data_IF_147075833490
#
_entry.id   IF_147075833490
#
_cell.length_a   1.000
_cell.length_b   1.000
_cell.length_c   1.000
_cell.angle_alpha   90.00
_cell.angle_beta   90.00
_cell.angle_gamma   90.00
#
_symmetry.space_group_name_H-M   'P 1'
#
loop_
_entity.id
_entity.type
_entity.pdbx_description
1 polymer ?
#
# COMPACT_ATOMS: atom_id res chain seq x y z
N UNK A 1 21.28 6.76 11.20
CA UNK A 1 21.30 5.52 11.55
C UNK A 1 20.49 4.11 11.27
N UNK A 2 21.45 3.59 10.33
CA UNK A 2 20.44 2.13 9.17
C UNK A 2 20.63 1.55 10.30
N UNK A 3 18.53 1.17 10.24
CA UNK A 3 18.35 -0.04 10.71
C UNK A 3 18.71 -1.44 10.74
N UNK A 4 19.51 -2.70 10.61
CA UNK A 4 20.13 -3.52 10.28
C UNK A 4 18.67 -4.70 10.11
N UNK A 5 18.50 -5.38 8.83
CA UNK A 5 17.15 -6.47 8.91
C UNK A 5 16.37 -6.99 10.01
N UNK A 6 17.20 -7.47 11.22
CA UNK A 6 16.71 -7.73 12.39
C UNK A 6 16.02 -6.28 13.48
N UNK A 7 16.29 -5.47 13.30
CA UNK A 7 15.79 -4.37 14.14
C UNK A 7 14.63 -4.07 13.16
N UNK A 8 14.34 -4.43 11.93
CA UNK A 8 12.97 -3.46 11.18
C UNK A 8 11.95 -3.82 11.72
N UNK A 9 11.97 -5.63 11.48
CA UNK A 9 10.68 -6.23 11.88
C UNK A 9 9.88 -5.71 13.35
N UNK A 10 10.38 -5.74 14.32
CA UNK A 10 10.36 -5.15 15.68
C UNK A 10 9.42 -3.82 15.30
N UNK A 11 10.30 -2.92 14.68
CA UNK A 11 9.82 -1.35 14.31
C UNK A 11 9.03 -1.06 13.46
N UNK A 12 8.74 -1.98 12.58
CA UNK A 12 7.25 -2.17 11.81
C UNK A 12 5.98 -2.39 12.38
N UNK A 13 6.24 -3.76 13.88
CA UNK A 13 5.15 -4.12 14.39
C UNK A 13 4.38 -3.23 15.40
N UNK A 14 5.82 -2.07 15.80
CA UNK A 14 5.23 -1.36 17.21
C UNK A 14 4.48 0.09 16.39
N UNK A 15 4.47 0.12 14.86
CA UNK A 15 3.83 1.22 14.48
C UNK A 15 2.51 1.16 14.07
N UNK A 16 1.70 2.21 14.48
CA UNK A 16 0.16 2.64 13.69
C UNK A 16 0.36 3.28 12.95
N UNK A 17 1.69 4.33 12.56
CA UNK A 17 1.54 5.31 11.76
C UNK A 17 2.61 5.24 10.25
N UNK A 18 2.58 5.50 9.19
CA UNK A 18 3.79 5.54 8.75
C UNK A 18 3.45 6.45 7.27
N UNK A 19 4.72 6.63 6.67
CA UNK A 19 4.66 7.94 5.66
C UNK A 19 5.17 6.92 4.66
N UNK A 20 4.53 7.20 3.32
CA UNK A 20 5.11 6.39 2.04
C UNK A 20 5.14 7.44 1.09
N UNK A 21 6.20 7.89 0.81
CA UNK A 21 6.65 8.87 -0.46
C UNK A 21 7.21 8.06 -1.16
N UNK A 22 6.41 8.40 -2.56
CA UNK A 22 6.54 7.95 -4.21
C UNK A 22 7.67 8.89 -4.63
N UNK A 23 8.91 7.72 -5.04
CA UNK A 23 10.00 8.72 -5.67
C UNK A 23 9.73 8.76 -7.19
N UNK A 24 9.51 9.47 -7.92
CA UNK A 24 9.12 9.04 -9.28
C UNK A 24 10.28 8.88 -10.52
N UNK A 25 10.77 8.28 -10.78
CA UNK A 25 11.55 7.77 -11.76
C UNK A 25 11.14 7.35 -13.19
N UNK A 26 11.84 7.66 -14.17
CA UNK A 26 11.07 7.22 -15.79
C UNK A 26 10.89 5.89 -15.71
N UNK A 27 12.41 4.73 -14.94
CA UNK A 27 11.91 3.04 -16.00
C UNK A 27 10.97 2.63 -14.42
N UNK A 28 11.34 3.16 -13.22
CA UNK A 28 10.31 2.60 -12.25
C UNK A 28 9.92 3.58 -10.76
N UNK A 29 9.04 2.42 -10.08
CA UNK A 29 7.65 3.44 -8.92
C UNK A 29 9.28 3.15 -8.41
N UNK A 30 9.70 4.27 -7.10
CA UNK A 30 10.41 3.72 -6.13
C UNK A 30 9.27 4.31 -4.75
N UNK A 31 9.70 3.82 -3.63
CA UNK A 31 8.80 3.90 -2.77
C UNK A 31 9.81 4.46 -1.16
N UNK A 32 9.61 5.45 -0.41
CA UNK A 32 10.22 5.44 0.76
C UNK A 32 9.48 4.93 2.13
N UNK A 33 9.22 4.20 2.61
CA UNK A 33 8.68 4.29 4.41
C UNK A 33 9.00 4.57 5.17
N UNK A 34 8.77 5.49 5.80
CA UNK A 34 9.11 6.27 7.14
C UNK A 34 8.35 5.58 8.51
N UNK A 35 8.58 5.68 9.54
CA UNK A 35 7.95 6.23 10.58
C UNK A 35 8.28 7.55 10.97
N UNK A 36 7.00 8.03 11.81
CA UNK A 36 6.85 9.21 12.39
C UNK A 36 8.04 9.26 13.31
N UNK A 37 8.70 10.54 13.10
CA UNK A 37 9.64 11.39 14.23
C UNK A 37 9.43 11.47 15.95
N UNK A 38 10.23 10.79 16.52
CA UNK A 38 9.65 10.81 18.25
C UNK A 38 9.33 12.48 18.45
N UNK A 39 7.94 11.84 19.29
CA UNK A 39 7.18 12.97 19.84
C UNK A 39 6.44 13.64 18.61
N UNK A 40 6.30 13.67 17.37
CA UNK A 40 5.66 14.10 15.97
C UNK A 40 4.92 13.40 15.14
N UNK A 41 4.20 13.79 14.47
CA UNK A 41 3.62 13.30 12.87
C UNK A 41 4.23 13.16 11.92
N UNK A 42 5.31 13.94 11.80
CA UNK A 42 5.97 14.05 11.02
C UNK A 42 7.12 13.00 10.77
N UNK A 43 7.54 12.80 8.94
CA UNK A 43 7.92 11.37 8.64
C UNK A 43 9.62 11.73 10.15
N UNK A 44 9.83 10.50 10.25
CA UNK A 44 11.14 10.41 11.13
C UNK A 44 11.77 9.10 10.05
N UNK A 45 12.64 8.55 10.72
CA UNK A 45 13.87 7.28 10.14
C UNK A 45 12.90 6.20 8.85
N UNK A 46 13.72 6.72 7.67
CA UNK A 46 13.34 5.69 6.46
C UNK A 46 13.41 4.01 7.37
N UNK A 47 12.40 3.27 7.11
CA UNK A 47 12.62 1.83 8.02
C UNK A 47 12.66 1.45 6.33
N UNK A 48 12.18 1.30 5.31
CA UNK A 48 11.81 0.63 4.21
C UNK A 48 11.99 0.58 3.01
N UNK A 49 12.38 0.73 1.74
CA UNK A 49 12.82 1.09 0.41
C UNK A 49 11.98 -0.57 -0.01
N UNK A 50 11.36 0.28 -1.41
CA UNK A 50 10.50 -0.35 -2.49
C UNK A 50 11.16 -0.03 -3.27
N UNK A 51 11.60 -0.73 -4.74
CA UNK A 51 11.49 -0.53 -5.82
C UNK A 51 10.65 -1.51 -7.11
N UNK A 52 9.74 -0.83 -7.68
CA UNK A 52 9.12 -2.08 -8.89
C UNK A 52 9.88 -0.97 -10.17
N UNK A 53 10.18 -2.46 -10.88
CA UNK A 53 10.29 -2.43 -12.29
C UNK A 53 9.06 -2.17 -12.94
N UNK A 54 9.00 -1.14 -14.10
CA UNK A 54 7.62 -0.85 -14.66
C UNK A 54 7.59 -1.94 -16.30
N UNK A 55 8.74 -2.73 -16.02
CA UNK A 55 8.73 -3.18 -17.39
C UNK A 55 8.50 -5.05 -17.03
N UNK A 56 8.49 -5.72 -16.48
CA UNK A 56 8.56 -7.02 -16.17
C UNK A 56 6.72 -7.41 -16.09
N UNK A 57 6.48 -8.34 -16.80
CA UNK A 57 4.76 -9.08 -16.75
C UNK A 57 4.68 -9.69 -15.40
N UNK A 58 5.73 -10.35 -14.56
CA UNK A 58 5.27 -10.28 -12.90
C UNK A 58 6.05 -9.53 -12.38
N UNK A 59 5.47 -8.85 -11.51
CA UNK A 59 5.26 -8.09 -10.40
C UNK A 59 5.52 -8.45 -9.20
N UNK A 60 6.78 -8.61 -8.94
CA UNK A 60 7.92 -8.65 -7.32
C UNK A 60 8.16 -7.52 -6.88
N UNK A 61 7.45 -7.04 -6.14
CA UNK A 61 7.54 -5.47 -5.42
C UNK A 61 8.33 -5.84 -4.28
N UNK A 62 9.40 -5.76 -3.94
CA UNK A 62 10.19 -6.15 -2.84
C UNK A 62 10.60 -4.88 -1.62
N UNK A 63 10.24 -5.22 -0.64
CA UNK A 63 10.52 -4.58 0.65
C UNK A 63 12.12 -4.57 1.37
N UNK A 64 12.74 -3.81 0.92
CA UNK A 64 14.53 -3.49 1.30
C UNK A 64 14.27 -2.36 2.98
N UNK A 65 15.75 -3.00 3.48
CA UNK A 65 16.17 -2.24 4.20
C UNK A 65 16.74 -0.81 3.52
N UNK A 66 16.87 0.39 3.53
CA UNK A 66 17.42 1.04 3.09
C UNK A 66 18.91 1.34 2.76
N UNK A 67 19.49 1.48 1.87
CA UNK A 67 21.09 1.16 1.63
C UNK A 67 21.01 -0.68 0.94
N UNK A 68 20.58 -1.36 1.79
CA UNK A 68 20.25 -3.00 0.87
C UNK A 68 20.77 -3.52 -0.24
N UNK A 69 21.17 -4.35 -0.39
CA UNK A 69 21.44 -5.01 -1.91
C UNK A 69 19.83 -5.60 -2.44
N UNK A 70 20.20 -5.45 -3.65
CA UNK A 70 19.07 -5.68 -4.38
C UNK A 70 18.29 -7.11 -4.35
N UNK A 71 19.16 -7.94 -3.64
CA UNK A 71 18.62 -9.46 -3.39
C UNK A 71 18.38 -9.32 -2.10
N UNK A 72 18.24 -8.63 -1.46
CA UNK A 72 17.91 -8.86 0.25
C UNK A 72 16.73 -7.89 0.52
N UNK A 73 15.40 -8.72 0.61
CA UNK A 73 14.33 -8.31 1.12
C UNK A 73 13.55 -8.53 2.33
N UNK A 74 12.91 -7.72 2.93
CA UNK A 74 12.84 -8.48 4.36
C UNK A 74 11.06 -8.52 4.51
N UNK A 75 10.11 -8.30 3.11
CA UNK A 75 9.47 -8.92 2.81
C UNK A 75 8.97 -8.57 0.71
N UNK A 76 8.06 -9.16 0.80
CA UNK A 76 7.49 -8.81 -0.99
C UNK A 76 6.39 -9.11 -1.21
N UNK A 77 5.67 -8.25 -2.28
CA UNK A 77 4.22 -9.02 -3.07
C UNK A 77 4.54 -9.38 -4.09
N UNK A 78 4.02 -10.57 -4.37
CA UNK A 78 4.13 -11.45 -5.44
C UNK A 78 3.10 -11.70 -6.06
N UNK A 79 2.86 -11.68 -7.70
CA UNK A 79 1.85 -11.96 -8.55
C UNK A 79 1.76 -13.43 -8.66
N UNK A 80 0.64 -14.09 -8.54
CA UNK A 80 -0.21 -15.07 -8.47
C UNK A 80 0.83 -16.21 -10.24
N UNK A 81 -0.02 -15.76 -10.69
CA UNK A 81 0.05 -16.13 -12.32
C UNK A 81 0.07 -14.86 -13.27
N UNK A 82 0.18 -14.88 -14.40
CA UNK A 82 0.51 -13.77 -15.02
C UNK A 82 -0.81 -13.66 -15.73
N UNK A 83 -1.79 -14.48 -15.80
CA UNK A 83 -3.05 -15.08 -16.40
C UNK A 83 -4.42 -14.15 -14.91
N UNK A 84 -3.75 -14.15 -13.41
CA UNK A 84 -4.42 -14.10 -12.65
C UNK A 84 -5.27 -12.34 -12.29
N UNK A 85 -6.15 -12.53 -13.67
CA UNK A 85 -7.03 -11.04 -13.89
C UNK A 85 -7.59 -11.10 -12.39
N UNK A 86 -7.43 -11.75 -11.62
CA UNK A 86 -8.47 -11.69 -10.38
C UNK A 86 -7.84 -10.48 -9.09
N UNK A 87 -6.45 -10.00 -9.41
CA UNK A 87 -5.95 -8.83 -8.69
C UNK A 87 -5.67 -9.33 -7.17
N UNK A 88 -5.02 -10.69 -7.19
CA UNK A 88 -4.93 -11.30 -5.97
C UNK A 88 -3.51 -11.01 -6.13
N UNK A 89 -2.95 -10.75 -5.20
CA UNK A 89 -1.12 -10.53 -4.77
C UNK A 89 -0.90 -11.42 -3.68
N UNK A 90 0.09 -12.47 -3.34
CA UNK A 90 0.53 -12.86 -2.00
C UNK A 90 1.80 -11.86 -1.76
N UNK A 91 1.87 -11.92 -0.25
CA UNK A 91 2.80 -11.40 0.55
C UNK A 91 3.57 -12.21 1.17
N UNK A 92 5.31 -12.60 1.15
CA UNK A 92 6.00 -13.59 1.28
C UNK A 92 6.70 -12.65 2.25
N UNK A 93 7.41 -13.87 3.52
CA UNK A 93 8.22 -12.96 4.17
C UNK A 93 9.93 -13.33 3.04
N UNK A 94 10.97 -12.85 4.17
CA UNK A 94 12.05 -12.55 3.27
C UNK A 94 12.43 -14.63 3.04
N UNK A 95 12.11 -15.68 3.96
CA UNK A 95 12.21 -16.73 3.55
C UNK A 95 11.23 -17.52 2.29
N UNK A 96 10.66 -16.41 2.10
CA UNK A 96 9.72 -17.06 0.93
C UNK A 96 8.32 -17.60 1.75
N UNK A 97 7.99 -17.33 2.83
CA UNK A 97 6.88 -18.12 3.22
C UNK A 97 5.85 -16.76 3.44
N UNK A 98 4.78 -17.62 3.12
CA UNK A 98 3.15 -17.08 2.79
C UNK A 98 3.09 -16.40 4.36
N UNK A 99 3.14 -14.99 4.25
CA UNK A 99 2.37 -14.34 5.42
C UNK A 99 1.16 -13.74 5.15
N UNK A 100 0.09 -13.84 4.04
CA UNK A 100 -0.85 -13.34 3.37
C UNK A 100 -0.75 -12.65 2.24
N UNK A 101 -2.15 -12.33 1.95
CA UNK A 101 -2.57 -11.85 0.60
C UNK A 101 -3.29 -10.46 0.48
N UNK A 102 -2.88 -9.95 -0.04
CA UNK A 102 -3.79 -8.41 -0.94
C UNK A 102 -4.48 -8.57 -2.23
N UNK A 103 -5.89 -8.33 -1.99
CA UNK A 103 -6.70 -8.71 -3.59
C UNK A 103 -7.44 -7.42 -3.79
N UNK A 104 -7.89 -7.37 -4.64
CA UNK A 104 -9.23 -6.60 -5.13
C UNK A 104 -10.53 -7.51 -5.56
N UNK A 105 -11.35 -6.80 -4.70
CA UNK A 105 -12.63 -7.43 -4.60
C UNK A 105 -13.59 -6.63 -5.94
N UNK A 106 -13.58 -8.13 -7.18
CA UNK A 106 -13.86 -6.96 -8.35
C UNK A 106 -15.80 -6.77 -8.01
N UNK A 107 -16.40 -7.87 -7.24
CA UNK A 107 -17.35 -7.40 -7.16
C UNK A 107 -18.46 -6.44 -6.11
N UNK A 108 -17.32 -6.12 -5.32
CA UNK A 108 -17.51 -4.97 -4.30
C UNK A 108 -16.72 -3.72 -4.83
N UNK A 109 -16.05 -3.62 -6.08
CA UNK A 109 -15.38 -2.93 -7.10
C UNK A 109 -16.37 -2.14 -8.18
N UNK A 110 -17.39 -2.06 -8.24
CA UNK A 110 -18.04 -1.88 -9.39
C UNK A 110 -18.68 -0.51 -8.61
N UNK A 111 -18.50 0.00 -8.25
CA UNK A 111 -18.70 1.65 -7.78
C UNK A 111 -17.59 2.40 -7.17
N UNK A 112 -16.68 1.85 -6.14
CA UNK A 112 -15.55 1.95 -5.21
C UNK A 112 -14.82 1.05 -5.21
N UNK A 113 -13.55 1.58 -5.19
CA UNK A 113 -12.47 -0.10 -5.44
C UNK A 113 -12.45 -0.15 -4.04
N UNK A 114 -12.74 -1.91 -3.99
CA UNK A 114 -11.85 -2.76 -2.72
C UNK A 114 -11.19 -3.34 -2.71
N UNK A 115 -10.46 -3.53 -1.81
CA UNK A 115 -9.64 -4.48 -1.60
C UNK A 115 -9.90 -5.55 -0.23
N UNK A 116 -8.92 -6.46 -0.54
CA UNK A 116 -9.28 -7.36 1.24
C UNK A 116 -7.89 -7.72 1.30
N UNK A 117 -7.54 -7.89 2.28
CA UNK A 117 -6.54 -8.61 3.00
C UNK A 117 -7.09 -9.60 3.44
N UNK A 118 -6.02 -10.82 3.16
CA UNK A 118 -6.23 -11.99 4.30
C UNK A 118 -4.80 -12.56 4.71
N UNK A 119 -4.77 -13.22 6.18
CA UNK A 119 -3.70 -13.83 6.50
C UNK A 119 -3.19 -15.23 5.93
N UNK A 120 -2.33 -15.71 6.51
CA UNK A 120 -1.62 -16.54 5.79
C UNK A 120 -3.01 -18.22 5.80
N UNK A 121 -3.47 -17.99 6.87
CA UNK A 121 -5.03 -18.91 6.93
C UNK A 121 -6.31 -18.58 5.66
N UNK A 122 -5.80 -17.47 5.19
CA UNK A 122 -6.81 -16.91 4.05
C UNK A 122 -8.31 -16.34 5.09
N UNK A 123 -7.94 -16.11 6.04
CA UNK A 123 -9.14 -15.43 6.66
C UNK A 123 -9.24 -13.74 6.55
N UNK A 124 -10.05 -12.85 5.97
CA UNK A 124 -9.98 -11.77 6.03
C UNK A 124 -9.59 -11.36 7.26
N UNK A 125 -8.52 -10.24 7.42
CA UNK A 125 -8.19 -9.35 8.64
C UNK A 125 -8.23 -7.79 8.60
N UNK A 126 -8.62 -7.78 7.10
CA UNK A 126 -8.69 -6.43 7.20
C UNK A 126 -9.63 -6.13 5.58
N UNK A 127 -9.95 -4.78 5.30
CA UNK A 127 -10.40 -4.32 4.02
C UNK A 127 -10.01 -2.82 3.71
N UNK A 128 -10.55 -2.84 2.87
CA UNK A 128 -10.36 -1.14 2.32
C UNK A 128 -10.89 -1.03 0.86
N UNK A 129 -11.73 0.28 1.45
CA UNK A 129 -12.63 0.72 0.52
C UNK A 129 -12.18 2.42 0.21
N UNK A 130 -12.35 2.80 -0.90
CA UNK A 130 -12.35 4.53 -1.69
C UNK A 130 -13.09 5.20 -0.79
N UNK A 131 -12.39 6.41 0.06
CA UNK A 131 -13.27 6.90 0.95
C UNK A 131 -14.59 7.66 0.52
N UNK A 132 -14.27 8.08 -0.95
CA UNK A 132 -15.33 8.88 -1.53
C UNK A 132 -16.21 8.65 -2.89
N UNK A 133 -17.13 8.27 -2.88
CA UNK A 133 -18.29 7.88 -3.61
C UNK A 133 -18.34 8.48 -5.00
N UNK A 134 -18.26 9.83 -4.87
CA UNK A 134 -17.94 10.94 -5.95
C UNK A 134 -16.84 10.90 -6.25
N UNK A 135 -15.56 10.87 -5.85
CA UNK A 135 -14.31 11.05 -6.36
C UNK A 135 -13.80 9.68 -7.11
N UNK A 136 -14.57 8.71 -7.04
CA UNK A 136 -14.82 7.01 -7.40
C UNK A 136 -15.20 7.45 -8.82
N UNK A 137 -16.47 7.57 -8.69
CA UNK A 137 -17.06 8.19 -9.14
C UNK A 137 -16.61 9.15 -11.07
N UNK A 138 -16.25 9.96 -10.30
CA UNK A 138 -15.45 11.07 -11.30
C UNK A 138 -14.86 10.94 -11.62
N UNK A 139 -13.21 9.69 -10.94
CA UNK A 139 -12.31 9.10 -11.70
C UNK A 139 -13.11 7.84 -12.84
N UNK A 140 -13.99 7.52 -12.87
CA UNK A 140 -14.38 6.23 -13.52
C UNK A 140 -15.07 6.98 -14.50
N UNK A 141 -15.93 7.94 -14.54
CA UNK A 141 -16.30 9.58 -15.92
C UNK A 141 -15.06 9.83 -16.36
N UNK A 142 -13.91 10.16 -15.94
CA UNK A 142 -12.91 11.09 -16.49
C UNK A 142 -12.61 11.22 -17.54
N UNK A 143 -12.41 9.46 -18.62
CA UNK A 143 -12.18 9.01 -19.64
C UNK A 143 -13.31 9.61 -20.87
N UNK A 144 -14.09 9.58 -20.57
CA UNK A 144 -14.96 10.70 -21.28
C UNK A 144 -15.30 11.88 -21.66
N UNK A 145 -14.39 12.97 -20.64
CA UNK A 145 -14.05 14.15 -20.67
C UNK A 145 -12.99 14.41 -21.56
N UNK A 146 -13.50 15.69 -22.69
CA UNK A 146 -12.58 16.06 -23.57
C UNK A 146 -11.75 16.94 -22.69
N UNK A 147 -10.08 16.93 -23.21
CA UNK A 147 -8.98 17.71 -22.59
C UNK A 147 -9.46 18.89 -21.13
N UNK A 148 -9.99 18.51 -20.34
CA UNK A 148 -9.90 19.08 -18.93
C UNK A 148 -9.47 18.64 -17.68
N UNK A 149 -8.49 17.34 -18.02
CA UNK A 149 -8.77 16.81 -16.24
C UNK A 149 -7.37 16.81 -16.12
N UNK A 150 -6.70 17.82 -16.17
CA UNK A 150 -5.52 18.12 -14.70
C UNK A 150 -6.03 18.45 -13.98
N UNK A 151 -7.55 18.50 -13.79
CA UNK A 151 -8.11 18.16 -12.25
C UNK A 151 -7.98 17.23 -11.62
N UNK A 152 -7.83 15.94 -12.17
CA UNK A 152 -8.04 14.81 -11.47
C UNK A 152 -7.03 14.37 -10.83
N UNK A 153 -5.76 14.88 -11.04
CA UNK A 153 -4.12 15.04 -10.22
C UNK A 153 -4.81 15.53 -8.66
N UNK A 154 -5.41 16.51 -9.02
CA UNK A 154 -6.02 17.27 -7.22
C UNK A 154 -6.66 16.27 -6.39
N UNK A 155 -7.56 15.42 -7.47
CA UNK A 155 -8.41 14.48 -6.43
C UNK A 155 -8.11 13.76 -5.17
N UNK A 156 -7.91 14.02 -3.93
CA UNK A 156 -7.51 12.93 -2.96
C UNK A 156 -8.20 11.25 -3.11
N UNK A 157 -6.88 10.74 -3.20
CA UNK A 157 -6.60 9.22 -3.35
C UNK A 157 -6.74 8.76 -1.84
N UNK A 158 -7.80 8.44 -0.93
CA UNK A 158 -7.88 8.39 0.22
C UNK A 158 -8.73 6.99 0.20
N UNK A 159 -7.91 6.14 1.12
CA UNK A 159 -9.11 5.06 1.21
C UNK A 159 -9.22 4.81 3.03
N UNK A 160 -10.03 4.11 3.33
CA UNK A 160 -10.56 3.63 4.82
C UNK A 160 -10.05 2.01 5.31
N UNK A 161 -9.81 1.96 6.19
CA UNK A 161 -9.36 0.57 6.71
C UNK A 161 -10.40 0.19 7.47
N UNK A 162 -11.23 -1.34 7.20
CA UNK A 162 -12.63 -1.94 7.62
C UNK A 162 -11.92 -3.65 8.31
N UNK A 163 -12.16 -3.90 9.69
CA UNK A 163 -12.04 -5.18 9.96
C UNK A 163 -13.09 -6.21 9.49
N UNK A 164 -14.09 -5.67 9.33
CA UNK A 164 -15.15 -6.51 8.78
C UNK A 164 -16.20 -5.96 7.82
N UNK A 165 -17.33 -6.30 7.38
CA UNK A 165 -18.52 -5.79 6.53
C UNK A 165 -19.35 -4.71 7.51
N UNK A 166 -18.71 -4.39 9.14
CA UNK A 166 -19.59 -3.34 9.91
C UNK A 166 -18.23 -1.79 9.58
N UNK A 167 -20.05 -0.97 8.93
CA UNK A 167 -19.19 0.47 8.74
C UNK A 167 -17.97 1.07 9.41
N UNK A 168 -17.57 0.42 11.05
CA UNK A 168 -16.68 1.50 11.55
C UNK A 168 -14.97 1.19 10.72
N UNK A 169 -14.70 2.39 10.83
CA UNK A 169 -13.51 2.67 10.51
C UNK A 169 -12.52 2.79 11.81
N UNK A 170 -11.42 1.86 11.35
CA UNK A 170 -10.15 1.21 11.81
C UNK A 170 -8.79 1.75 11.71
N UNK A 171 -8.75 2.65 10.36
CA UNK A 171 -7.32 3.09 9.86
C UNK A 171 -8.03 3.84 8.51
N UNK A 172 -6.64 4.65 8.07
CA UNK A 172 -7.01 5.51 7.11
C UNK A 172 -5.64 5.36 5.85
N UNK A 173 -5.99 5.46 5.06
CA UNK A 173 -4.60 6.11 3.71
C UNK A 173 -4.98 7.12 2.84
N UNK A 174 -4.60 8.05 3.29
CA UNK A 174 -4.66 9.21 3.03
C UNK A 174 -3.50 9.97 2.16
N UNK A 175 -3.51 10.66 1.12
CA UNK A 175 -2.93 11.35 0.45
C UNK A 175 -2.70 12.89 0.78
N UNK A 176 -1.07 13.24 1.06
CA UNK A 176 -1.11 14.33 1.79
C UNK A 176 -0.93 15.47 0.28
N UNK A 177 -2.11 16.35 0.43
CA UNK A 177 -1.91 17.18 -0.75
C UNK A 177 -0.83 18.49 -0.58
N UNK A 178 -0.18 19.11 -1.72
CA UNK A 178 0.33 20.19 -1.96
C UNK A 178 1.98 20.18 -2.11
N UNK A 179 2.21 18.64 -2.00
CA UNK A 179 3.60 18.19 -2.18
C UNK A 179 4.03 18.06 -3.71
N UNK A 180 5.62 18.37 -4.28
CA UNK A 180 5.73 17.84 -5.58
C UNK A 180 6.19 16.93 -5.73
N UNK A 181 6.07 15.69 -4.65
CA UNK A 181 5.59 14.02 -4.72
C UNK A 181 4.58 13.86 -4.27
N UNK A 182 4.02 12.43 -5.11
CA UNK A 182 2.84 11.77 -3.86
C UNK A 182 3.01 11.08 -2.16
N UNK A 183 2.76 12.26 -1.42
CA UNK A 183 3.21 11.17 -0.17
C UNK A 183 1.62 10.77 0.12
N UNK A 184 1.95 9.77 0.91
CA UNK A 184 0.63 9.10 1.59
C UNK A 184 0.85 8.64 3.12
N UNK A 185 -0.04 9.45 3.94
CA UNK A 185 -0.16 8.66 5.39
C UNK A 185 -1.17 7.29 5.22
N UNK A 186 -0.50 6.38 6.36
CA UNK A 186 -1.59 5.08 6.53
C UNK A 186 -1.23 5.17 8.12
N UNK A 187 -2.47 5.30 9.08
CA UNK A 187 -2.94 5.57 10.33
C UNK A 187 -3.91 4.42 10.21
N UNK A 188 -3.68 3.25 11.42
CA UNK A 188 -4.28 2.50 11.84
C UNK A 188 -4.63 2.64 13.32
N UNK A 189 -5.95 2.12 13.93
CA UNK A 189 -6.10 2.14 15.20
C UNK A 189 -5.98 1.09 15.79
N UNK A 190 -5.92 0.91 17.17
CA UNK A 190 -5.40 -0.36 18.57
C UNK A 190 -6.10 -1.21 17.72
N UNK A 191 -6.98 -1.49 17.15
CA UNK A 191 -7.84 -2.73 17.45
C UNK A 191 -7.77 -3.28 15.73
N UNK A 192 -7.18 -2.87 15.00
CA UNK A 192 -5.50 -3.33 13.93
C UNK A 192 -4.56 -3.65 14.42
N UNK A 193 -3.98 -4.05 15.77
CA UNK A 193 -3.04 -4.32 16.09
C UNK A 193 -2.50 -5.84 15.94
N UNK A 194 -3.37 -6.79 16.01
CA UNK A 194 -3.66 -7.83 15.55
C UNK A 194 -3.14 -8.56 13.97
N UNK A 195 -3.36 -7.23 13.35
CA UNK A 195 -3.14 -7.49 11.92
C UNK A 195 -1.54 -7.20 11.64
N UNK A 196 -0.63 -8.14 11.05
CA UNK A 196 0.55 -8.16 10.51
C UNK A 196 1.26 -6.64 9.85
N UNK A 197 1.77 -6.13 10.56
CA UNK A 197 2.03 -4.40 9.72
C UNK A 197 2.78 -4.37 8.67
N UNK A 198 3.32 -6.02 8.35
CA UNK A 198 3.97 -6.29 7.14
C UNK A 198 3.01 -6.56 5.63
N UNK A 199 1.39 -6.65 6.14
CA UNK A 199 0.71 -6.65 5.25
C UNK A 199 -0.52 -5.29 5.03
N UNK A 200 -0.73 -4.73 6.28
CA UNK A 200 -0.80 -3.26 5.59
C UNK A 200 0.58 -2.64 4.99
N UNK A 201 1.59 -2.37 5.54
CA UNK A 201 2.52 -1.67 4.80
C UNK A 201 2.32 -2.21 3.46
N UNK A 202 2.38 -3.79 2.81
CA UNK A 202 1.71 -4.53 1.22
C UNK A 202 0.97 -3.34 0.88
N UNK A 203 -0.50 -3.37 1.43
CA UNK A 203 -1.22 -2.65 0.84
C UNK A 203 -1.35 -1.28 0.61
N UNK A 204 -0.71 -0.29 1.34
CA UNK A 204 -0.66 0.79 0.80
C UNK A 204 0.17 0.87 -0.16
N UNK A 205 0.82 0.33 -0.10
CA UNK A 205 2.20 0.58 -1.64
C UNK A 205 1.62 -0.22 -2.67
N UNK A 206 0.62 -1.32 -2.25
CA UNK A 206 -0.42 -1.94 -3.66
C UNK A 206 -1.40 -1.31 -4.23
N UNK A 207 -1.93 -0.09 -3.23
CA UNK A 207 -3.03 0.54 -3.62
C UNK A 207 -2.32 1.41 -4.75
N UNK A 208 -1.37 2.41 -4.60
CA UNK A 208 -0.80 3.25 -5.44
C UNK A 208 -0.25 2.44 -6.55
N UNK A 209 0.84 1.26 -6.44
CA UNK A 209 1.38 0.52 -7.57
C UNK A 209 0.62 -0.20 -8.51
N UNK A 210 -0.66 -1.18 -7.62
CA UNK A 210 -1.72 -1.75 -8.67
C UNK A 210 -2.87 -1.57 -8.87
N UNK A 211 -3.45 0.00 -9.11
CA UNK A 211 -4.33 0.38 -9.57
C UNK A 211 -3.95 1.40 -10.62
N UNK A 212 -2.96 1.49 -11.03
CA UNK A 212 -2.54 1.72 -12.65
C UNK A 212 -2.45 1.84 -13.88
N UNK A 213 -3.09 0.30 -13.64
CA UNK A 213 -3.36 -0.99 -15.04
C UNK A 213 -4.54 -1.02 -14.66
#
# INVERSE_FOLDING_TARGET
MSLGTTDILPAIREQDRFHIQQVFKPIANEYQISIPAPGSTEPGDQILYVKQKKLKIKEDIRFRVPGGSDDEHVFMIKAKTVFDFAGKYDVLDAAGQKIGDIGKDFKKSLIRTHWVVRDAQENVVMQSRESSMIIALLRRFAGFLPDGLDLLGWVPFNFTFFKDDANQEYGTYTRVIGKLRDRYVLELTSELRDVDRRLVVAMGVGLDALQDR
#
